data_IF_322075397293
#
_entry.id   IF_322075397293
#
_cell.length_a   1.000
_cell.length_b   1.000
_cell.length_c   1.000
_cell.angle_alpha   90.00
_cell.angle_beta   90.00
_cell.angle_gamma   90.00
#
_symmetry.space_group_name_H-M   'P 1'
#
loop_
_entity.id
_entity.type
_entity.pdbx_description
1 polymer ?
#
# COMPACT_ATOMS: atom_id res chain seq x y z
N UNK A 1 -59.05 30.49 2.10
CA UNK A 1 -57.78 30.68 1.70
C UNK A 1 -57.38 30.16 2.84
N UNK A 2 -56.79 28.26 2.61
CA UNK A 2 -56.04 27.33 3.39
C UNK A 2 -55.50 26.30 2.22
N UNK A 3 -54.38 26.63 1.58
CA UNK A 3 -53.35 25.75 0.83
C UNK A 3 -52.03 26.47 0.65
N UNK A 4 -51.23 26.36 1.36
CA UNK A 4 -50.30 27.19 1.06
C UNK A 4 -49.41 26.36 2.17
N UNK A 5 -49.01 25.37 3.11
CA UNK A 5 -48.20 24.42 3.23
C UNK A 5 -48.70 22.84 3.03
N UNK A 6 -47.41 22.75 1.92
CA UNK A 6 -46.82 21.46 1.49
C UNK A 6 -46.70 21.22 0.12
N UNK A 7 -45.45 21.87 0.06
CA UNK A 7 -44.33 21.89 -1.25
C UNK A 7 -43.00 22.35 -0.71
N UNK A 8 -42.67 22.89 0.68
CA UNK A 8 -41.50 22.92 0.98
C UNK A 8 -41.25 21.27 1.34
N UNK A 9 -41.71 20.59 2.29
CA UNK A 9 -41.46 19.01 2.58
C UNK A 9 -40.96 18.55 1.50
N UNK A 10 -41.91 18.44 0.25
CA UNK A 10 -41.43 17.58 -0.62
C UNK A 10 -40.19 17.20 -1.09
N UNK A 11 -39.61 18.37 -1.10
CA UNK A 11 -38.17 18.73 -1.48
C UNK A 11 -37.24 17.94 -0.67
N UNK A 12 -37.65 18.43 0.49
CA UNK A 12 -36.51 17.21 1.94
C UNK A 12 -36.51 16.41 2.01
N UNK A 13 -37.60 15.42 1.32
CA UNK A 13 -37.74 14.20 1.02
C UNK A 13 -36.79 13.44 -0.16
N UNK A 14 -37.12 14.10 -1.06
CA UNK A 14 -36.60 13.61 -2.31
C UNK A 14 -34.98 14.22 -2.08
N UNK A 15 -34.15 14.71 -1.71
CA UNK A 15 -32.99 14.53 -1.52
C UNK A 15 -32.04 13.73 -0.29
N UNK A 16 -32.83 12.79 -0.10
CA UNK A 16 -32.73 11.62 0.91
C UNK A 16 -32.04 10.82 -0.02
N UNK A 17 -32.48 10.14 -1.21
CA UNK A 17 -32.52 8.62 -2.18
C UNK A 17 -31.60 9.52 -2.90
N UNK A 18 -30.86 9.85 -3.02
CA UNK A 18 -29.37 9.46 -3.98
C UNK A 18 -27.90 9.46 -3.59
N UNK A 19 -28.22 9.41 -1.85
CA UNK A 19 -27.19 8.67 -0.89
C UNK A 19 -26.56 7.38 -1.12
N UNK A 20 -26.81 6.47 -1.79
CA UNK A 20 -26.17 4.61 -2.03
C UNK A 20 -24.74 5.63 -2.18
N UNK A 21 -24.23 5.63 -1.07
CA UNK A 21 -22.69 5.65 -0.93
C UNK A 21 -22.04 4.31 -1.29
N UNK A 22 -21.51 3.97 -2.00
CA UNK A 22 -20.99 2.83 -2.71
C UNK A 22 -20.47 2.22 -1.56
N UNK A 23 -21.12 1.28 -0.59
CA UNK A 23 -20.48 0.82 0.42
C UNK A 23 -18.92 0.69 -0.01
N UNK A 24 -17.88 1.31 -0.10
CA UNK A 24 -16.29 1.19 -0.30
C UNK A 24 -16.14 -0.07 0.17
N UNK A 25 -15.87 -1.39 -0.48
CA UNK A 25 -15.35 -2.82 -0.06
C UNK A 25 -14.72 -2.86 1.27
N UNK A 26 -15.17 -3.21 2.27
CA UNK A 26 -14.33 -3.42 3.34
C UNK A 26 -12.61 -3.41 2.96
N UNK A 27 -11.88 -2.63 3.62
CA UNK A 27 -10.10 -2.62 3.39
C UNK A 27 -9.87 -3.95 3.99
N UNK A 28 -9.08 -4.44 3.51
CA UNK A 28 -8.77 -5.89 3.50
C UNK A 28 -7.76 -5.53 4.49
N UNK A 29 -7.74 -6.71 5.75
CA UNK A 29 -6.71 -6.87 6.53
C UNK A 29 -5.33 -6.34 6.27
N UNK A 30 -4.66 -7.06 4.84
CA UNK A 30 -3.75 -6.48 4.31
C UNK A 30 -3.48 -4.62 4.00
N UNK A 31 -4.33 -4.44 3.18
CA UNK A 31 -4.44 -2.90 3.10
C UNK A 31 -4.15 -2.09 4.49
N UNK A 32 -5.19 -2.75 5.60
CA UNK A 32 -5.02 -2.25 6.84
C UNK A 32 -4.03 -1.72 7.42
N UNK A 33 -3.34 -3.17 7.63
CA UNK A 33 -1.56 -3.53 7.92
C UNK A 33 -0.66 -2.83 7.36
N UNK A 34 -0.51 -2.83 5.87
CA UNK A 34 0.79 -1.94 5.49
C UNK A 34 0.12 -0.64 5.39
N UNK A 35 -0.49 -0.23 5.06
CA UNK A 35 -1.60 1.37 5.37
C UNK A 35 -0.49 1.70 6.87
N UNK A 36 -0.65 1.36 7.71
CA UNK A 36 -0.70 1.29 9.34
C UNK A 36 0.72 1.60 9.45
N UNK A 37 1.59 0.54 8.79
CA UNK A 37 2.83 0.39 9.39
C UNK A 37 4.10 1.51 8.53
N UNK A 38 3.71 1.60 6.95
CA UNK A 38 3.90 2.94 6.24
C UNK A 38 3.40 3.91 6.35
N UNK A 39 2.55 4.60 6.54
CA UNK A 39 1.28 5.80 6.51
C UNK A 39 1.32 5.70 4.52
N UNK A 40 0.34 4.49 4.35
CA UNK A 40 0.14 4.62 2.71
C UNK A 40 -1.62 4.55 2.87
N UNK A 41 -1.46 4.86 1.88
CA UNK A 41 -3.09 4.71 1.38
C UNK A 41 -4.03 4.49 0.72
N UNK A 42 -3.71 2.69 0.05
CA UNK A 42 -3.92 1.77 -0.57
C UNK A 42 -5.70 1.54 -0.27
N UNK A 43 -6.24 1.46 -1.36
CA UNK A 43 -7.82 0.90 -0.85
C UNK A 43 -7.88 -0.49 -1.27
N UNK A 44 -7.49 -0.84 -2.65
CA UNK A 44 -6.71 -1.86 -2.83
C UNK A 44 -5.53 -2.23 -3.31
N UNK A 45 -5.01 -3.36 -2.93
CA UNK A 45 -3.44 -3.71 -3.10
C UNK A 45 -3.47 -5.26 -3.95
N UNK A 46 -2.94 -5.70 -4.41
CA UNK A 46 -3.35 -6.98 -5.25
C UNK A 46 -1.54 -7.44 -6.26
N UNK A 47 -0.83 -6.45 -5.84
CA UNK A 47 0.45 -6.69 -7.19
C UNK A 47 1.76 -6.40 -6.13
N UNK A 48 2.72 -7.16 -6.09
CA UNK A 48 3.69 -6.86 -5.48
C UNK A 48 5.00 -7.49 -6.92
N UNK A 49 6.20 -6.38 -6.83
CA UNK A 49 7.49 -6.94 -7.39
C UNK A 49 8.78 -6.45 -7.00
N UNK A 50 9.20 -7.27 -6.96
CA UNK A 50 11.00 -7.33 -5.73
C UNK A 50 11.26 -7.34 -7.27
N UNK A 51 12.86 -6.22 -7.05
CA UNK A 51 13.57 -5.95 -7.83
C UNK A 51 15.03 -6.26 -7.29
N UNK A 52 16.07 -6.84 -7.79
CA UNK A 52 17.29 -6.43 -7.51
C UNK A 52 17.91 -4.83 -7.92
N UNK A 53 18.51 -3.86 -7.69
CA UNK A 53 18.86 -2.30 -8.20
C UNK A 53 20.36 -2.66 -8.12
N UNK A 54 20.90 -2.14 -9.32
CA UNK A 54 22.39 -2.16 -9.64
C UNK A 54 22.84 -0.72 -8.90
N UNK A 55 24.35 -0.86 -8.63
CA UNK A 55 24.63 0.12 -7.79
C UNK A 55 24.74 1.44 -7.80
N UNK A 56 24.31 1.63 -9.15
CA UNK A 56 24.57 3.07 -9.63
C UNK A 56 22.84 3.39 -9.71
N UNK A 57 22.04 2.33 -9.40
CA UNK A 57 20.58 2.78 -9.45
C UNK A 57 20.23 2.95 -10.87
N UNK A 58 20.63 2.36 -11.91
CA UNK A 58 20.23 3.11 -13.13
C UNK A 58 19.51 1.77 -13.69
N UNK A 59 19.86 0.21 -13.27
CA UNK A 59 18.64 -0.54 -14.12
C UNK A 59 18.03 -1.41 -12.78
N UNK A 60 17.45 -2.35 -13.00
CA UNK A 60 16.38 -3.37 -12.39
C UNK A 60 16.47 -4.47 -12.95
N UNK A 61 16.62 -5.44 -12.46
CA UNK A 61 16.77 -7.17 -12.76
C UNK A 61 15.44 -7.68 -11.39
N UNK A 62 14.50 -8.09 -12.10
CA UNK A 62 12.69 -8.38 -11.60
C UNK A 62 13.62 -10.05 -10.94
N UNK A 63 13.28 -9.91 -9.63
CA UNK A 63 13.41 -11.36 -8.42
C UNK A 63 11.81 -11.96 -8.77
N UNK A 64 11.01 -11.57 -8.09
CA UNK A 64 9.85 -11.87 -7.93
C UNK A 64 8.46 -10.99 -9.01
N UNK A 65 7.37 -11.67 -9.09
CA UNK A 65 6.32 -11.08 -9.55
C UNK A 65 4.99 -11.53 -9.25
N UNK A 66 4.37 -11.17 -8.07
CA UNK A 66 3.11 -12.09 -7.51
C UNK A 66 2.19 -11.16 -7.40
N UNK A 67 0.67 -11.98 -7.60
CA UNK A 67 -0.54 -11.22 -7.84
C UNK A 67 -1.48 -11.80 -7.19
N UNK A 68 -2.55 -10.96 -6.74
CA UNK A 68 -3.78 -11.77 -6.00
C UNK A 68 -3.74 -12.39 -4.59
N UNK A 69 -3.95 -13.45 -4.35
CA UNK A 69 -4.06 -13.82 -3.07
C UNK A 69 -2.41 -14.17 -2.59
N UNK A 70 -1.70 -14.22 -3.60
CA UNK A 70 0.25 -14.67 -3.39
C UNK A 70 1.10 -13.33 -3.01
N UNK A 71 0.05 -12.46 -2.75
CA UNK A 71 1.10 -11.14 -2.30
C UNK A 71 0.80 -11.41 -0.77
N UNK A 72 -0.03 -11.76 -0.23
CA UNK A 72 -0.71 -11.92 0.87
C UNK A 72 0.77 -11.95 2.29
N UNK A 73 1.45 -13.05 1.75
CA UNK A 73 3.20 -13.47 2.63
C UNK A 73 3.95 -12.25 2.74
N UNK A 74 4.33 -11.81 1.89
CA UNK A 74 5.18 -10.37 1.33
C UNK A 74 4.73 -9.12 2.24
N UNK A 75 3.27 -9.14 1.99
CA UNK A 75 2.43 -7.65 2.55
C UNK A 75 2.78 -8.18 4.29
N UNK A 76 2.07 -9.04 4.66
CA UNK A 76 2.09 -9.44 5.86
C UNK A 76 3.39 -9.45 7.09
N UNK A 77 4.56 -9.96 5.82
CA UNK A 77 5.99 -9.68 6.34
C UNK A 77 6.31 -8.43 6.43
N UNK A 78 6.27 -7.44 5.39
CA UNK A 78 6.34 -6.04 5.20
C UNK A 78 5.58 -5.00 6.73
N UNK A 79 4.31 -5.52 7.04
CA UNK A 79 3.52 -4.95 8.28
C UNK A 79 4.50 -5.01 9.45
N UNK A 80 5.36 -6.27 9.35
CA UNK A 80 5.74 -6.17 11.13
C UNK A 80 6.83 -5.34 11.05
N UNK A 81 7.34 -4.35 10.06
CA UNK A 81 8.08 -3.26 9.74
C UNK A 81 7.73 -2.66 11.47
N UNK A 82 9.19 -1.97 11.79
CA UNK A 82 8.64 -1.25 12.88
C UNK A 82 9.74 0.44 12.44
N UNK A 83 9.19 1.37 12.70
CA UNK A 83 9.76 2.84 12.40
C UNK A 83 11.17 3.17 13.17
N UNK A 84 11.95 3.13 12.61
CA UNK A 84 13.55 3.40 13.19
C UNK A 84 13.36 5.04 14.12
N UNK A 85 14.31 5.18 15.09
CA UNK A 85 14.45 6.33 15.87
C UNK A 85 15.97 6.87 15.06
N UNK A 86 16.54 6.34 14.34
CA UNK A 86 17.72 6.56 13.72
C UNK A 86 16.67 6.74 11.98
N UNK A 87 17.51 8.18 11.49
CA UNK A 87 17.06 8.61 9.84
C UNK A 87 18.34 8.54 9.30
N UNK A 88 19.60 7.59 9.60
CA UNK A 88 20.63 7.24 9.38
C UNK A 88 20.13 6.01 7.88
N UNK A 89 20.05 6.51 6.86
CA UNK A 89 19.96 5.96 5.42
C UNK A 89 21.38 5.54 4.28
N UNK A 90 21.50 4.74 4.09
CA UNK A 90 22.96 4.39 2.85
C UNK A 90 21.76 5.03 1.48
N UNK A 91 23.62 5.25 1.07
CA UNK A 91 23.54 6.28 -0.22
C UNK A 91 23.00 5.33 -1.06
N UNK A 92 23.10 3.65 -1.03
CA UNK A 92 22.79 2.89 -2.15
C UNK A 92 21.71 1.92 -1.85
N UNK A 93 20.67 1.19 -1.78
CA UNK A 93 20.10 0.07 -2.06
C UNK A 93 19.78 -0.78 -2.94
N UNK A 94 19.81 -1.97 -2.87
CA UNK A 94 20.60 -2.70 -3.75
C UNK A 94 19.19 -3.96 -4.05
N UNK A 95 17.82 -3.30 -3.31
CA UNK A 95 16.83 -3.84 -3.96
C UNK A 95 15.89 -3.06 -3.63
N UNK A 96 14.42 -2.95 -4.33
CA UNK A 96 13.34 -2.26 -4.33
C UNK A 96 12.27 -3.36 -4.57
N UNK A 97 11.31 -3.06 -3.85
CA UNK A 97 9.32 -3.77 -3.79
C UNK A 97 9.13 -2.57 -4.19
N UNK A 98 7.94 -2.75 -5.19
CA UNK A 98 7.15 -2.12 -5.63
C UNK A 98 5.90 -2.53 -5.04
N UNK A 99 5.18 -2.21 -4.28
CA UNK A 99 3.50 -2.84 -4.17
C UNK A 99 2.75 -1.72 -5.25
N UNK A 100 1.35 -2.04 -5.40
CA UNK A 100 0.95 -1.82 -6.57
C UNK A 100 -0.61 -2.26 -6.26
N UNK A 101 -1.46 -1.57 -7.21
CA UNK A 101 -2.77 -1.65 -7.98
C UNK A 101 -2.97 -2.44 -9.26
N UNK A 102 -2.71 -3.81 -9.60
CA UNK A 102 -3.20 -4.48 -10.77
C UNK A 102 -3.78 -3.74 -12.29
N UNK A 103 -3.79 -3.15 -13.42
CA UNK A 103 -4.68 -2.38 -13.85
C UNK A 103 -6.17 -2.97 -14.08
N UNK A 104 -6.57 -4.27 -13.28
CA UNK A 104 -7.39 -4.93 -13.10
C UNK A 104 -8.19 -4.60 -11.95
N UNK A 105 -7.73 -4.32 -10.77
CA UNK A 105 -7.94 -3.74 -9.87
C UNK A 105 -7.80 -2.36 -9.85
N UNK A 106 -7.90 -1.17 -10.41
CA UNK A 106 -7.76 0.39 -10.78
C UNK A 106 -9.23 0.69 -9.83
N UNK A 107 -10.57 0.44 -10.49
CA UNK A 107 -11.65 0.56 -10.11
C UNK A 107 -12.41 0.69 -8.63
N UNK A 108 -11.25 -0.27 -8.17
CA UNK A 108 -11.52 -0.49 -6.29
C UNK A 108 -10.52 0.53 -5.55
N UNK A 109 -9.77 0.73 -6.43
CA UNK A 109 -8.66 1.63 -5.60
C UNK A 109 -8.47 3.43 -5.65
N UNK A 110 -8.69 4.38 -5.04
CA UNK A 110 -9.12 5.63 -5.27
C UNK A 110 -8.36 6.61 -4.98
N UNK A 111 -7.01 6.26 -4.02
CA UNK A 111 -6.00 6.95 -3.32
C UNK A 111 -4.48 6.44 -3.67
N UNK A 112 -4.20 5.55 -3.70
CA UNK A 112 -2.74 5.25 -4.56
C UNK A 112 -2.41 3.94 -4.26
N UNK A 113 -2.15 3.70 -6.06
CA UNK A 113 -1.90 2.84 -6.49
C UNK A 113 -0.38 2.30 -6.91
N UNK A 114 0.77 3.21 -6.08
CA UNK A 114 2.12 2.43 -6.04
C UNK A 114 2.56 2.91 -5.35
N UNK A 115 3.39 2.35 -4.57
CA UNK A 115 4.21 2.45 -3.39
C UNK A 115 5.98 1.85 -4.23
N UNK A 116 6.79 2.58 -3.75
CA UNK A 116 8.06 2.07 -4.09
C UNK A 116 9.16 1.83 -2.56
N UNK A 117 9.36 0.65 -2.18
CA UNK A 117 10.36 0.48 -0.68
C UNK A 117 11.39 0.24 -1.33
N UNK A 118 12.43 0.95 -0.82
CA UNK A 118 13.65 0.45 -1.27
C UNK A 118 14.37 -0.25 0.20
N UNK A 119 15.39 -1.07 -0.06
CA UNK A 119 15.44 -2.15 1.16
C UNK A 119 17.22 -2.46 0.63
N UNK A 120 17.77 -2.51 2.13
CA UNK A 120 19.23 -2.76 2.24
C UNK A 120 19.07 -3.61 3.30
N UNK A 121 20.09 -4.59 3.43
CA UNK A 121 20.02 -5.90 4.76
C UNK A 121 21.48 -5.31 5.12
N UNK A 122 21.80 -5.37 6.33
CA UNK A 122 23.03 -5.19 7.30
C UNK A 122 22.73 -6.44 8.52
N UNK A 123 23.47 -7.04 8.21
CA UNK A 123 23.15 -9.00 9.00
C UNK A 123 21.77 -9.37 8.92
N UNK A 124 21.31 -9.57 10.25
CA UNK A 124 20.08 -9.80 9.89
C UNK A 124 18.94 -9.41 10.45
N UNK A 125 19.26 -7.95 9.37
CA UNK A 125 18.41 -6.77 10.17
C UNK A 125 18.06 -6.62 8.59
N UNK A 126 16.94 -6.27 7.88
CA UNK A 126 16.19 -5.70 6.56
C UNK A 126 16.10 -4.09 6.94
N UNK A 127 16.51 -3.59 6.03
CA UNK A 127 16.33 -2.15 6.69
C UNK A 127 15.39 -1.20 5.11
N UNK A 128 14.28 -0.44 5.91
CA UNK A 128 13.12 -0.40 4.56
C UNK A 128 13.16 1.23 4.39
N UNK A 129 13.64 1.60 3.21
CA UNK A 129 13.20 3.19 3.18
C UNK A 129 11.97 4.02 2.61
N UNK A 130 10.82 4.45 2.84
CA UNK A 130 9.88 4.69 2.35
C UNK A 130 8.96 5.96 3.03
N UNK A 131 9.14 7.04 1.72
CA UNK A 131 8.55 8.32 2.14
C UNK A 131 9.64 9.53 2.69
N UNK A 132 10.85 8.97 2.81
CA UNK A 132 12.31 9.83 3.42
C UNK A 132 11.93 9.04 5.12
N UNK A 133 11.12 8.18 5.53
CA UNK A 133 10.92 7.22 7.04
C UNK A 133 12.14 6.21 6.65
N UNK A 134 12.77 5.39 8.02
CA UNK A 134 13.62 4.25 8.00
C UNK A 134 12.83 3.53 8.76
N UNK A 135 12.48 2.14 7.94
CA UNK A 135 11.93 1.23 8.77
C UNK A 135 12.83 0.03 9.16
N UNK A 136 12.66 -0.72 10.53
CA UNK A 136 13.87 -1.75 10.56
C UNK A 136 12.55 -2.91 10.63
N UNK A 137 12.65 -4.13 10.09
CA UNK A 137 12.35 -5.70 10.06
C UNK A 137 13.27 -6.76 10.55
N UNK A 138 13.16 -7.25 11.14
CA UNK A 138 14.00 -8.45 11.77
C UNK A 138 13.54 -10.16 10.75
N UNK A 139 12.25 -9.73 10.48
CA UNK A 139 12.05 -11.00 9.22
C UNK A 139 13.13 -11.24 8.09
N UNK A 140 13.03 -12.56 7.86
CA UNK A 140 13.41 -12.56 6.68
C UNK A 140 12.78 -12.40 5.08
N UNK A 141 13.46 -12.17 4.37
CA UNK A 141 13.14 -11.87 2.52
C UNK A 141 13.17 -12.87 1.74
N UNK A 142 14.46 -13.65 2.17
CA UNK A 142 15.09 -14.70 1.17
C UNK A 142 14.39 -15.31 0.36
N UNK A 143 12.95 -15.92 0.89
CA UNK A 143 11.82 -16.52 0.04
C UNK A 143 11.76 -15.43 -0.77
N UNK A 144 11.64 -14.22 -0.95
CA UNK A 144 11.41 -13.57 -1.94
C UNK A 144 12.72 -12.63 -2.62
N UNK A 145 13.40 -13.07 -2.87
CA UNK A 145 14.70 -13.13 -3.39
C UNK A 145 15.92 -11.92 -2.88
N UNK A 146 15.92 -11.80 -1.75
CA UNK A 146 16.36 -10.03 -0.96
C UNK A 146 17.50 -10.99 -0.16
N UNK A 147 18.79 -11.06 -0.70
CA UNK A 147 19.71 -11.74 -0.14
C UNK A 147 21.48 -10.86 0.29
#
# INVERSE_FOLDING_TARGET
MLYRFNIVLLFVLATLMFGCSDPSPLKSDLEVSINQTFDMKFDYLDHVQVFKVSADGSSTQPLVDLKGDNIRGIVLTLSKAKLSADNSLPETFPYKIVLSTSPEGLEYNKKQTTADLLIYLEGATTHISYNKKHYILTEDLSSYGVE
#
